data_IF_209108948120
#
_entry.id   IF_209108948120
#
_cell.length_a   1.000
_cell.length_b   1.000
_cell.length_c   1.000
_cell.angle_alpha   90.00
_cell.angle_beta   90.00
_cell.angle_gamma   90.00
#
_symmetry.space_group_name_H-M   'P 1'
#
loop_
_entity.id
_entity.type
_entity.pdbx_description
1 polymer ?
#
# COMPACT_ATOMS: atom_id res chain seq x y z
N UNK A 1 10.11 -9.54 -1.69
CA UNK A 1 10.21 -9.57 -0.83
C UNK A 1 10.63 -11.75 -0.86
N UNK A 2 9.75 -12.25 -0.92
CA UNK A 2 9.99 -13.64 -1.62
C UNK A 2 10.73 -14.04 -2.28
N UNK A 3 10.61 -13.42 -3.68
CA UNK A 3 11.25 -13.65 -4.94
C UNK A 3 11.61 -12.22 -5.40
N UNK A 4 12.71 -12.72 -6.47
CA UNK A 4 12.87 -11.57 -7.29
C UNK A 4 12.34 -11.35 -8.85
N UNK A 5 12.26 -10.27 -9.53
CA UNK A 5 11.71 -10.30 -10.71
C UNK A 5 11.87 -10.56 -11.71
N UNK A 6 13.08 -11.39 -12.23
CA UNK A 6 14.04 -12.36 -13.16
C UNK A 6 12.83 -14.10 -12.97
N UNK A 7 13.08 -14.20 -11.72
CA UNK A 7 12.52 -15.64 -11.38
C UNK A 7 10.82 -15.39 -11.76
N UNK A 8 10.54 -14.32 -11.02
CA UNK A 8 9.05 -14.15 -12.00
C UNK A 8 8.84 -14.09 -13.38
N UNK A 9 9.47 -13.51 -13.91
CA UNK A 9 9.37 -13.09 -15.79
C UNK A 9 9.90 -14.73 -16.07
N UNK A 10 10.36 -15.57 -15.70
CA UNK A 10 10.87 -16.88 -16.24
C UNK A 10 9.43 -17.83 -15.84
N UNK A 11 8.89 -17.85 -14.85
CA UNK A 11 7.54 -18.56 -14.57
C UNK A 11 6.42 -18.00 -14.95
N UNK A 12 6.46 -16.63 -15.85
CA UNK A 12 5.49 -16.16 -16.51
C UNK A 12 6.19 -15.90 -17.92
N UNK A 13 6.46 -16.71 -18.26
CA UNK A 13 7.23 -16.59 -19.64
C UNK A 13 6.53 -16.95 -20.80
N UNK A 14 5.17 -17.80 -20.65
CA UNK A 14 3.94 -18.24 -21.84
C UNK A 14 2.91 -17.08 -21.94
N UNK A 15 3.15 -15.98 -21.25
CA UNK A 15 2.81 -14.35 -21.28
C UNK A 15 3.56 -13.37 -22.16
N UNK A 16 2.96 -12.53 -22.56
CA UNK A 16 3.52 -10.96 -22.77
C UNK A 16 3.29 -10.15 -21.90
N UNK A 17 4.95 -10.43 -21.13
CA UNK A 17 4.91 -9.58 -20.00
C UNK A 17 5.34 -8.25 -20.11
N UNK A 18 4.95 -7.39 -19.78
CA UNK A 18 6.23 -5.88 -19.78
C UNK A 18 5.83 -5.47 -18.57
N UNK A 19 7.58 -4.75 -18.38
CA UNK A 19 7.54 -4.02 -17.27
C UNK A 19 7.53 -2.81 -17.34
N UNK A 20 6.15 -1.93 -16.50
CA UNK A 20 6.24 -0.43 -16.60
C UNK A 20 7.64 -0.01 -16.30
N UNK A 21 7.52 1.13 -17.08
CA UNK A 21 8.82 2.12 -17.52
C UNK A 21 8.80 2.88 -16.46
N UNK A 22 8.06 3.26 -15.45
CA UNK A 22 7.51 4.37 -14.64
C UNK A 22 8.37 3.52 -13.18
N UNK A 23 7.42 2.54 -12.90
CA UNK A 23 7.32 2.02 -11.57
C UNK A 23 7.94 0.55 -11.78
N UNK A 24 9.25 0.15 -11.25
CA UNK A 24 10.66 -0.83 -11.27
C UNK A 24 9.94 -2.32 -11.42
N UNK A 25 9.16 -2.44 -10.26
CA UNK A 25 8.70 -3.59 -9.91
C UNK A 25 7.38 -3.88 -10.60
N UNK A 26 6.58 -3.03 -11.60
CA UNK A 26 5.05 -3.49 -11.80
C UNK A 26 5.25 -4.21 -13.02
N UNK A 27 4.49 -5.51 -13.23
CA UNK A 27 4.36 -5.98 -14.46
C UNK A 27 3.17 -6.26 -14.72
N UNK A 28 3.10 -5.33 -16.08
CA UNK A 28 1.89 -5.14 -16.88
C UNK A 28 1.48 -6.69 -17.78
N UNK A 29 0.16 -7.29 -17.27
CA UNK A 29 0.30 -8.27 -17.71
C UNK A 29 -1.27 -7.89 -18.61
N UNK A 30 -1.43 -8.87 -19.52
CA UNK A 30 -2.37 -9.02 -21.55
C UNK A 30 -3.48 -9.03 -20.63
N UNK A 31 -4.62 -8.22 -20.83
CA UNK A 31 -5.96 -8.43 -20.45
C UNK A 31 -6.92 -9.31 -20.31
N UNK A 32 -6.67 -10.23 -21.02
CA UNK A 32 -7.24 -11.55 -21.02
C UNK A 32 -6.70 -12.80 -20.34
N UNK A 33 -5.32 -12.42 -19.63
CA UNK A 33 -4.64 -12.93 -18.61
C UNK A 33 -5.66 -13.16 -17.42
N UNK A 34 -6.10 -13.84 -16.62
CA UNK A 34 -6.80 -13.83 -15.32
C UNK A 34 -5.74 -14.53 -14.35
N UNK A 35 -5.14 -13.26 -13.47
CA UNK A 35 -3.85 -13.67 -12.45
C UNK A 35 -4.73 -13.68 -10.80
N UNK A 36 -5.91 -13.44 -10.93
CA UNK A 36 -6.58 -13.74 -9.41
C UNK A 36 -6.21 -15.37 -8.74
N UNK A 37 -6.24 -16.19 -9.60
CA UNK A 37 -6.06 -17.55 -9.20
C UNK A 37 -4.63 -17.90 -9.33
N UNK A 38 -3.79 -17.29 -10.19
CA UNK A 38 -2.62 -17.52 -10.52
C UNK A 38 -1.71 -17.73 -9.54
N UNK A 39 -0.81 -19.04 -9.29
CA UNK A 39 0.08 -19.57 -8.23
C UNK A 39 0.82 -18.72 -7.64
N UNK A 40 1.80 -17.47 -8.20
CA UNK A 40 2.00 -16.17 -7.75
C UNK A 40 0.96 -15.56 -7.05
N UNK A 41 0.20 -15.20 -7.33
CA UNK A 41 -1.01 -14.46 -6.11
C UNK A 41 -1.05 -15.25 -5.28
N UNK A 42 -1.20 -15.84 -5.41
CA UNK A 42 -2.13 -17.05 -3.95
C UNK A 42 -1.24 -17.13 -3.35
N UNK A 43 0.72 -17.13 -3.22
CA UNK A 43 1.39 -17.31 -2.52
C UNK A 43 2.46 -16.26 -2.39
N UNK A 44 0.98 -15.27 -2.65
CA UNK A 44 2.28 -13.97 -2.78
C UNK A 44 3.60 -13.42 -2.89
N UNK A 45 4.05 -14.12 -4.05
CA UNK A 45 5.02 -13.39 -5.00
C UNK A 45 4.25 -12.52 -5.87
N UNK A 46 3.41 -12.24 -6.26
CA UNK A 46 2.78 -10.90 -6.80
C UNK A 46 1.61 -10.31 -5.91
N UNK A 47 1.63 -9.58 -6.29
CA UNK A 47 0.56 -8.55 -5.53
C UNK A 47 -0.43 -8.13 -6.73
N UNK A 48 -1.60 -7.73 -6.74
CA UNK A 48 -2.91 -7.21 -7.98
C UNK A 48 -2.80 -5.78 -7.27
N UNK A 49 -2.24 -5.03 -8.19
CA UNK A 49 -2.03 -3.07 -7.88
C UNK A 49 -2.45 -2.54 -9.12
N UNK A 50 -3.61 -1.36 -9.04
CA UNK A 50 -3.35 -0.76 -10.16
C UNK A 50 -2.21 0.69 -10.24
N UNK A 51 -1.70 0.33 -11.33
CA UNK A 51 -0.23 1.35 -11.40
C UNK A 51 -0.25 3.30 -11.14
N UNK A 52 -1.97 3.60 -10.64
CA UNK A 52 -1.71 4.91 -10.03
C UNK A 52 -1.53 4.66 -8.20
N UNK A 53 -1.67 3.35 -7.79
CA UNK A 53 -1.90 3.50 -6.09
C UNK A 53 0.00 2.68 -6.24
N UNK A 54 0.69 2.60 -7.35
CA UNK A 54 1.85 2.25 -6.58
C UNK A 54 2.99 3.45 -6.96
N UNK A 55 2.37 4.46 -6.99
CA UNK A 55 3.03 5.77 -7.33
C UNK A 55 3.94 6.30 -6.09
N UNK A 56 2.68 6.94 -5.09
CA UNK A 56 2.97 6.86 -3.84
C UNK A 56 4.08 6.44 -3.08
N UNK A 57 3.87 4.99 -3.02
CA UNK A 57 5.30 3.94 -2.47
C UNK A 57 6.46 4.32 -3.65
N UNK A 58 6.47 4.46 -4.75
CA UNK A 58 7.39 4.49 -5.85
C UNK A 58 8.47 6.04 -5.28
N UNK A 59 7.58 6.97 -4.86
CA UNK A 59 8.07 8.22 -5.14
C UNK A 59 8.76 8.45 -3.57
N UNK A 60 8.18 7.82 -2.71
CA UNK A 60 8.87 7.66 -1.36
C UNK A 60 10.40 6.66 -1.38
N UNK A 61 10.38 5.66 -2.00
CA UNK A 61 11.18 4.71 -1.93
C UNK A 61 12.44 5.27 -2.86
N UNK A 62 11.89 6.54 -3.77
CA UNK A 62 12.79 7.04 -4.62
C UNK A 62 13.43 8.27 -4.27
N UNK A 63 14.45 7.93 -3.23
CA UNK A 63 15.49 8.96 -2.27
C UNK A 63 17.29 8.74 -2.35
N UNK A 64 17.68 9.88 -2.69
CA UNK A 64 19.59 9.84 -2.82
C UNK A 64 19.76 8.65 -1.40
N UNK A 65 19.11 8.93 -0.34
CA UNK A 65 19.61 8.18 0.86
C UNK A 65 18.24 6.88 1.43
N UNK A 66 18.80 5.90 2.20
CA UNK A 66 18.32 4.75 2.26
C UNK A 66 17.49 5.00 3.46
N UNK A 67 15.92 4.78 3.54
CA UNK A 67 14.89 5.31 4.88
C UNK A 67 15.55 4.25 5.67
N UNK A 68 15.21 4.68 6.50
CA UNK A 68 15.66 3.58 8.10
C UNK A 68 14.13 3.57 8.89
N UNK A 69 13.18 4.21 8.81
CA UNK A 69 12.15 4.47 9.48
C UNK A 69 10.95 5.17 8.40
N UNK A 70 9.95 4.20 8.24
CA UNK A 70 8.60 4.83 7.24
C UNK A 70 7.03 4.46 8.03
N UNK A 71 6.37 5.18 8.05
CA UNK A 71 5.01 5.25 8.50
C UNK A 71 4.15 4.52 7.29
N UNK A 72 3.01 3.66 7.34
CA UNK A 72 2.21 3.92 6.29
C UNK A 72 1.06 4.00 7.85
N UNK A 73 -0.06 5.11 7.15
CA UNK A 73 -0.56 5.77 8.49
C UNK A 73 -2.40 5.07 7.84
N UNK A 74 -2.53 4.36 6.75
CA UNK A 74 -3.82 3.53 6.18
C UNK A 74 -3.86 2.34 5.58
N UNK A 75 -2.84 1.45 6.20
CA UNK A 75 -2.55 0.65 5.40
C UNK A 75 -3.21 -0.94 4.42
N UNK A 76 -4.61 -0.95 5.10
CA UNK A 76 -5.57 -2.06 4.67
C UNK A 76 -6.07 -1.87 3.34
N UNK A 77 -5.78 -2.46 2.64
CA UNK A 77 -5.52 -4.20 2.62
C UNK A 77 -3.77 -4.97 2.63
N UNK A 78 -3.08 -4.01 2.75
CA UNK A 78 -1.66 -3.75 2.63
C UNK A 78 -0.86 -3.97 1.51
N UNK A 79 -1.26 -3.80 0.26
CA UNK A 79 -1.25 -3.23 -1.05
C UNK A 79 0.72 -2.70 -0.94
N UNK A 80 -0.37 -0.96 -0.86
CA UNK A 80 1.16 -0.16 -0.64
C UNK A 80 2.29 -0.09 0.73
N UNK A 81 1.57 -1.16 1.63
CA UNK A 81 2.41 -1.85 2.69
C UNK A 81 3.75 -2.60 2.24
N UNK A 82 3.27 -3.60 1.62
CA UNK A 82 4.11 -4.53 1.27
C UNK A 82 4.76 -4.23 -0.17
N UNK A 83 4.40 -3.16 -0.66
CA UNK A 83 5.13 -2.27 -1.69
C UNK A 83 6.60 -1.38 -1.50
N UNK A 84 6.30 -0.86 0.03
CA UNK A 84 7.19 0.11 1.15
C UNK A 84 8.21 -1.43 1.58
N UNK A 85 7.52 -2.34 1.95
CA UNK A 85 8.53 -3.41 2.52
C UNK A 85 9.23 -4.10 1.19
N UNK A 86 8.84 -3.80 0.34
CA UNK A 86 9.89 -4.62 -0.66
C UNK A 86 10.53 -3.69 -1.12
N UNK A 87 10.67 -2.56 -1.14
CA UNK A 87 11.62 -1.22 -1.79
C UNK A 87 12.75 -1.58 -0.59
N UNK A 88 12.16 -1.26 0.69
CA UNK A 88 13.16 -0.65 1.54
C UNK A 88 14.65 -1.74 2.04
N UNK A 89 15.73 -0.70 2.02
CA UNK A 89 17.10 -1.48 2.57
C UNK A 89 16.92 -2.60 3.98
N UNK A 90 17.25 -3.72 3.54
CA UNK A 90 17.38 -4.52 5.16
C UNK A 90 17.85 -3.89 6.33
N UNK A 91 17.23 -3.66 7.55
CA UNK A 91 17.45 -3.18 8.64
C UNK A 91 16.26 -1.97 8.77
N UNK A 92 15.29 -1.92 7.53
CA UNK A 92 14.77 -0.61 7.82
C UNK A 92 13.33 -0.91 8.45
N UNK A 93 13.00 -0.18 9.42
CA UNK A 93 11.24 -0.17 10.19
C UNK A 93 10.45 0.23 9.05
N UNK A 94 9.64 -0.31 8.87
CA UNK A 94 7.92 0.39 8.54
C UNK A 94 7.03 0.06 9.65
N UNK A 95 5.93 1.15 10.17
CA UNK A 95 4.67 0.88 10.76
C UNK A 95 3.99 1.11 10.12
N UNK A 96 2.83 0.28 9.99
CA UNK A 96 1.29 0.19 9.67
C UNK A 96 0.09 0.21 10.24
N UNK A 97 -0.39 1.67 10.42
CA UNK A 97 -1.70 1.40 11.02
C UNK A 97 -2.76 1.51 10.23
N UNK A 98 -3.88 0.43 10.96
CA UNK A 98 -5.20 0.72 10.42
C UNK A 98 -6.16 0.52 11.38
N UNK A 99 -7.15 1.22 11.58
CA UNK A 99 -8.13 1.51 12.71
C UNK A 99 -9.30 0.45 12.81
N UNK A 100 -9.65 -0.20 11.41
CA UNK A 100 -10.81 -1.30 11.42
C UNK A 100 -10.50 -2.43 11.53
N UNK A 101 -10.60 -3.35 13.03
CA UNK A 101 -10.42 -4.46 13.09
C UNK A 101 -10.23 -5.48 12.17
N UNK A 102 -11.56 -5.22 11.01
CA UNK A 102 -11.77 -6.13 9.81
C UNK A 102 -10.59 -6.05 8.80
N UNK A 103 -9.92 -4.86 8.75
CA UNK A 103 -9.07 -4.68 7.78
C UNK A 103 -7.94 -5.29 8.08
N UNK A 104 -7.70 -4.85 9.60
CA UNK A 104 -6.15 -4.72 10.09
C UNK A 104 -6.18 -6.44 10.30
N UNK A 105 -7.01 -7.21 10.37
CA UNK A 105 -6.99 -9.08 10.31
C UNK A 105 -6.11 -9.36 8.81
N UNK A 106 -7.00 -8.68 7.81
CA UNK A 106 -6.57 -8.95 6.69
C UNK A 106 -4.93 -8.55 6.38
N UNK A 107 -4.76 -7.14 6.39
CA UNK A 107 -3.38 -6.65 6.63
C UNK A 107 -2.15 -7.75 7.44
N UNK A 108 -2.44 -8.08 8.66
CA UNK A 108 -1.83 -8.97 8.88
C UNK A 108 -1.58 -10.36 8.86
N UNK A 109 -2.49 -10.50 8.13
CA UNK A 109 -2.27 -11.96 7.26
C UNK A 109 -1.69 -11.64 5.97
N UNK A 110 -2.01 -10.76 5.44
CA UNK A 110 -0.90 -10.27 4.18
C UNK A 110 0.33 -10.19 4.28
N UNK A 111 0.55 -9.44 5.22
CA UNK A 111 2.16 -9.28 6.23
C UNK A 111 2.97 -10.69 6.27
N UNK A 112 2.47 -11.28 7.10
CA UNK A 112 2.39 -12.95 7.10
C UNK A 112 3.00 -13.35 5.85
N UNK A 113 1.82 -13.52 4.80
CA UNK A 113 1.78 -14.42 4.01
C UNK A 113 2.48 -14.21 3.10
N UNK A 114 3.42 -12.90 2.74
CA UNK A 114 4.67 -12.29 2.26
C UNK A 114 5.87 -12.38 3.04
N UNK A 115 6.33 -12.74 4.25
CA UNK A 115 7.15 -12.60 4.89
C UNK A 115 7.80 -11.56 5.51
N UNK A 116 7.02 -10.62 5.69
CA UNK A 116 7.19 -9.66 6.09
C UNK A 116 7.19 -8.82 7.78
N UNK A 117 7.00 -10.20 8.37
CA UNK A 117 6.25 -9.79 9.59
C UNK A 117 7.19 -9.34 10.77
N UNK A 118 9.30 -9.52 10.61
CA UNK A 118 10.21 -9.12 10.99
C UNK A 118 10.23 -7.33 10.63
N UNK A 119 9.95 -6.96 9.62
CA UNK A 119 10.05 -5.56 9.23
C UNK A 119 8.96 -4.55 8.87
N UNK A 120 7.97 -5.22 9.55
CA UNK A 120 6.58 -4.55 9.65
C UNK A 120 5.61 -4.45 10.60
N UNK A 121 5.96 -3.55 11.46
CA UNK A 121 5.30 -3.17 12.66
C UNK A 121 3.68 -3.09 12.66
N UNK A 122 2.83 -4.33 12.69
CA UNK A 122 1.35 -3.57 12.99
C UNK A 122 0.59 -2.96 13.74
N UNK A 123 -0.02 -1.98 13.47
CA UNK A 123 -0.89 -1.30 14.86
C UNK A 123 -2.46 -1.35 14.16
N UNK A 124 -3.04 -1.71 15.38
CA UNK A 124 -4.70 -1.89 14.96
C UNK A 124 -5.40 -0.53 15.97
N UNK A 125 -5.41 0.60 15.37
CA UNK A 125 -5.06 1.65 15.72
C UNK A 125 -5.38 2.82 14.86
N UNK A 126 -5.81 3.68 15.16
CA UNK A 126 -6.37 5.22 14.45
C UNK A 126 -4.83 5.81 14.58
N UNK A 127 -3.96 6.39 13.53
CA UNK A 127 -3.11 6.99 13.39
C UNK A 127 -2.91 8.04 14.26
N UNK A 128 -3.83 9.06 14.70
CA UNK A 128 -4.09 10.20 15.10
C UNK A 128 -3.99 9.83 16.45
N UNK A 129 -4.04 8.56 17.11
CA UNK A 129 -3.92 8.31 18.32
C UNK A 129 -2.63 7.99 19.36
N UNK A 130 -1.18 7.86 18.10
CA UNK A 130 0.16 7.81 18.75
C UNK A 130 -0.09 9.34 18.88
N UNK A 131 1.21 9.78 19.74
CA UNK A 131 2.03 10.86 19.59
C UNK A 131 3.15 11.29 18.44
N UNK A 132 3.42 11.93 17.60
CA UNK A 132 4.42 12.05 16.62
C UNK A 132 5.46 12.43 17.39
N UNK A 133 5.50 12.96 18.88
CA UNK A 133 6.69 13.07 19.45
C UNK A 133 6.65 11.89 20.86
N UNK A 134 6.37 11.08 20.52
CA UNK A 134 6.96 9.51 21.03
C UNK A 134 7.94 9.34 20.30
N UNK A 135 9.41 8.74 21.53
CA UNK A 135 10.59 8.37 21.20
C UNK A 135 11.04 7.59 19.89
N UNK A 136 9.77 6.65 19.85
CA UNK A 136 9.66 5.47 18.85
C UNK A 136 9.41 6.42 17.43
N UNK A 137 8.65 7.53 17.50
CA UNK A 137 8.72 8.29 16.00
C UNK A 137 9.48 9.21 16.00
N UNK A 138 10.92 9.02 16.75
CA UNK A 138 12.01 10.47 16.37
C UNK A 138 12.57 9.74 15.36
N UNK A 139 12.91 9.14 14.62
CA UNK A 139 13.81 8.78 13.94
C UNK A 139 13.08 8.45 12.26
N UNK A 140 11.70 8.48 12.10
CA UNK A 140 10.48 8.63 11.45
C UNK A 140 10.94 9.42 10.04
N UNK A 141 11.57 8.61 8.95
CA UNK A 141 12.01 9.61 7.54
C UNK A 141 11.19 10.33 7.05
N UNK A 142 9.77 9.42 6.91
CA UNK A 142 8.42 9.29 5.79
C UNK A 142 7.35 8.90 6.12
N UNK A 143 6.69 9.99 5.93
CA UNK A 143 4.79 8.86 6.30
C UNK A 143 3.72 8.62 4.82
N UNK A 144 3.92 8.03 4.74
CA UNK A 144 2.68 7.60 3.40
C UNK A 144 1.12 7.81 4.13
N UNK A 145 0.07 8.73 3.17
CA UNK A 145 -0.77 9.00 4.22
C UNK A 145 -1.91 8.40 2.92
N UNK A 146 -2.48 7.47 2.97
CA UNK A 146 -3.22 6.92 1.74
C UNK A 146 -4.60 6.68 2.45
N UNK A 147 -5.73 7.65 2.81
CA UNK A 147 -6.46 7.31 3.86
C UNK A 147 -8.13 7.20 2.64
N UNK A 148 -8.88 6.60 3.58
CA UNK A 148 -10.36 6.64 2.29
C UNK A 148 -10.82 7.93 1.81
N UNK A 149 -10.95 7.89 0.40
CA UNK A 149 -11.27 9.14 -0.68
C UNK A 149 -12.74 8.53 -1.07
N UNK A 150 -13.31 9.59 -1.46
CA UNK A 150 -14.87 9.18 -2.37
C UNK A 150 -14.55 8.72 -3.54
N UNK A 151 -13.20 8.38 -3.81
CA UNK A 151 -13.25 6.79 -4.92
C UNK A 151 -13.55 7.06 -6.58
N UNK A 152 -14.13 8.92 -6.64
CA UNK A 152 -14.42 9.43 -7.75
C UNK A 152 -13.57 8.89 -9.31
N UNK A 153 -12.30 8.74 -8.58
CA UNK A 153 -11.13 8.62 -9.71
C UNK A 153 -11.32 7.25 -10.30
N UNK A 154 -11.71 6.45 -9.40
CA UNK A 154 -12.25 4.84 -9.84
C UNK A 154 -13.50 4.48 -10.86
N UNK A 155 -14.35 5.53 -10.69
CA UNK A 155 -15.63 5.24 -11.12
C UNK A 155 -15.60 4.86 -12.54
N UNK A 156 -14.74 5.18 -13.47
CA UNK A 156 -14.98 4.88 -14.67
C UNK A 156 -14.46 3.64 -15.03
N UNK A 157 -13.82 2.78 -14.28
CA UNK A 157 -13.38 1.34 -14.73
C UNK A 157 -14.07 0.22 -13.27
N UNK A 158 -14.56 0.74 -12.18
CA UNK A 158 -14.50 0.06 -11.45
C UNK A 158 -16.27 -0.09 -10.54
N UNK A 159 -16.87 -0.73 -10.63
CA UNK A 159 -17.92 -0.73 -10.63
C UNK A 159 -18.48 -0.45 -8.89
N UNK A 160 -17.31 -0.85 -7.82
CA UNK A 160 -17.81 -0.77 -6.82
C UNK A 160 -17.70 0.69 -6.84
N UNK A 161 -16.39 1.36 -7.05
CA UNK A 161 -16.21 2.70 -7.15
C UNK A 161 -17.09 3.56 -7.40
N UNK A 162 -18.36 3.29 -8.64
CA UNK A 162 -19.24 3.18 -9.43
C UNK A 162 -20.35 4.05 -8.35
N UNK A 163 -20.75 2.44 -7.62
CA UNK A 163 -21.82 2.54 -7.11
C UNK A 163 -21.82 3.14 -5.49
N UNK A 164 -20.01 3.26 -5.05
CA UNK A 164 -19.93 4.36 -4.11
C UNK A 164 -20.37 5.84 -4.14
N UNK A 165 -19.15 6.51 -5.65
CA UNK A 165 -19.90 7.50 -6.24
C UNK A 165 -21.34 8.20 -5.83
N UNK A 166 -22.16 6.97 -6.73
CA UNK A 166 -23.67 7.57 -6.67
C UNK A 166 -24.44 7.62 -5.76
N UNK A 167 -24.33 7.11 -4.67
CA UNK A 167 -24.36 7.27 -3.23
C UNK A 167 -24.02 8.09 -2.13
N UNK A 168 -22.66 8.96 -2.91
CA UNK A 168 -22.24 9.98 -1.89
C UNK A 168 -22.94 10.99 -1.64
N UNK A 169 -23.05 11.67 -0.21
CA UNK A 169 -23.72 12.69 -0.15
C UNK A 169 -22.60 13.78 -0.13
N UNK A 170 -22.58 15.17 -0.22
CA UNK A 170 -22.16 16.07 -0.12
C UNK A 170 -21.28 16.08 1.55
N UNK A 171 -22.13 15.74 2.82
CA UNK A 171 -22.01 15.87 3.63
C UNK A 171 -20.88 14.68 4.25
N UNK A 172 -20.48 13.21 3.67
CA UNK A 172 -19.82 12.71 3.09
C UNK A 172 -18.67 12.92 2.58
N UNK A 173 -18.60 14.02 1.70
CA UNK A 173 -17.77 14.35 1.05
C UNK A 173 -16.63 15.21 2.13
N UNK A 174 -17.44 16.28 2.90
CA UNK A 174 -17.16 17.06 3.70
C UNK A 174 -16.35 16.84 5.21
N UNK A 175 -16.89 15.48 5.79
CA UNK A 175 -16.40 14.06 6.33
C UNK A 175 -15.04 13.74 5.54
N UNK A 176 -15.08 12.97 4.88
CA UNK A 176 -13.89 12.58 3.89
C UNK A 176 -12.37 13.98 4.25
N UNK A 177 -12.98 14.60 3.76
CA UNK A 177 -11.60 16.24 3.74
C UNK A 177 -11.40 16.27 4.98
N UNK A 178 -12.03 16.29 5.99
CA UNK A 178 -11.94 16.78 7.48
C UNK A 178 -11.06 15.36 7.92
N UNK A 179 -11.45 14.53 7.48
CA UNK A 179 -10.34 13.43 8.29
C UNK A 179 -9.08 13.07 7.17
N UNK A 180 -9.13 13.97 5.85
CA UNK A 180 -7.79 13.66 5.33
C UNK A 180 -6.97 14.66 5.86
N UNK A 181 -7.72 16.20 5.92
CA UNK A 181 -6.77 17.17 7.00
C UNK A 181 -5.95 16.74 8.09
N UNK A 182 -7.17 16.11 8.85
CA UNK A 182 -6.55 15.84 10.13
C UNK A 182 -4.99 15.06 10.38
N UNK A 183 -5.45 13.93 9.18
CA UNK A 183 -4.43 12.95 8.89
C UNK A 183 -3.04 13.55 8.68
N UNK A 184 -2.85 14.62 7.68
CA UNK A 184 -2.12 15.40 7.51
C UNK A 184 -1.41 16.19 8.43
N UNK A 185 -2.06 16.95 8.93
CA UNK A 185 -1.95 17.66 10.39
C UNK A 185 -1.32 17.25 11.49
N UNK A 186 -1.75 15.52 11.28
CA UNK A 186 -0.85 15.01 12.56
C UNK A 186 0.36 14.67 11.84
N UNK A 187 0.31 14.18 11.00
CA UNK A 187 1.52 13.53 10.07
C UNK A 187 2.92 14.90 10.19
N UNK A 188 2.56 15.93 9.70
CA UNK A 188 3.33 17.55 10.06
C UNK A 188 4.32 17.64 11.61
N UNK A 189 3.61 17.01 12.69
CA UNK A 189 3.64 17.66 14.00
C UNK A 189 4.92 16.99 14.69
#
# INVERSE_FOLDING_TARGET
LLTNQDDVLKQLSQYEIVVDEHVRDLLVVPADVEMYDHALVQSSHLILQDKASCFPAQILLDTDRPLRHLIDACSAPGNKTLQLAAGLASGAKLTAFERDRIRYNTLCRRVAQAGAADRIETRCADFRSCSPRDDQFADVDAVLIDPSCSGSGLSGYRVDAMLQNATMSEGDIQRLQSQQIELILHAMR
#
